data_IF_318984226602
#
_entry.id   IF_318984226602
#
_cell.length_a   1.000
_cell.length_b   1.000
_cell.length_c   1.000
_cell.angle_alpha   90.00
_cell.angle_beta   90.00
_cell.angle_gamma   90.00
#
_symmetry.space_group_name_H-M   'P 1'
#
loop_
_entity.id
_entity.type
_entity.pdbx_description
1 polymer ?
#
# COMPACT_ATOMS: atom_id res chain seq x y z
N UNK A 1 9.68 -12.12 -3.95
CA UNK A 1 8.95 -10.90 -3.41
C UNK A 1 8.63 -10.93 -2.23
N UNK A 2 9.04 -10.12 -1.51
CA UNK A 2 8.37 -9.72 0.37
C UNK A 2 7.11 -9.73 -0.38
N UNK A 3 5.65 -10.09 0.49
CA UNK A 3 4.66 -10.41 0.28
C UNK A 3 3.90 -9.09 1.13
N UNK A 4 4.68 -8.57 2.04
CA UNK A 4 4.64 -7.51 3.29
C UNK A 4 5.09 -6.47 3.24
N UNK A 5 4.76 -5.43 3.21
CA UNK A 5 5.68 -3.79 2.81
C UNK A 5 5.08 -2.84 4.67
N UNK A 6 5.78 -2.23 4.57
CA UNK A 6 5.46 -1.46 5.81
C UNK A 6 5.63 0.03 4.71
N UNK A 7 4.21 1.39 5.17
CA UNK A 7 4.09 2.29 4.59
C UNK A 7 5.53 3.33 4.45
N UNK A 8 6.20 3.07 4.82
CA UNK A 8 7.42 3.53 4.65
C UNK A 8 8.01 2.76 3.70
N UNK A 9 8.32 1.46 3.35
CA UNK A 9 8.64 0.82 2.28
C UNK A 9 7.78 1.38 1.00
N UNK A 10 6.77 1.31 0.96
CA UNK A 10 5.33 1.68 -0.30
C UNK A 10 5.57 3.02 -0.32
N UNK A 11 5.97 4.32 0.78
CA UNK A 11 6.20 5.58 -0.66
C UNK A 11 7.57 5.38 -0.65
N UNK A 12 8.57 4.91 -0.38
CA UNK A 12 10.09 4.78 -0.67
C UNK A 12 9.98 4.16 -2.58
N UNK A 13 9.32 2.92 -2.68
CA UNK A 13 8.55 2.33 -3.72
C UNK A 13 8.39 3.74 -5.10
N UNK A 14 7.85 4.95 -4.39
CA UNK A 14 7.29 5.72 -5.70
C UNK A 14 6.35 5.19 -6.64
N UNK A 15 5.07 4.44 -6.32
CA UNK A 15 4.50 3.59 -7.21
C UNK A 15 3.55 4.63 -7.55
N UNK A 16 3.20 4.96 -8.93
CA UNK A 16 2.05 5.91 -9.18
C UNK A 16 1.10 6.34 -8.48
N UNK A 17 0.49 4.77 -8.33
CA UNK A 17 -0.75 4.43 -7.39
C UNK A 17 -0.76 5.10 -6.48
N UNK A 18 0.24 5.26 -5.71
CA UNK A 18 0.32 5.46 -3.96
C UNK A 18 1.12 7.02 -3.59
N UNK A 19 0.45 7.76 -2.41
CA UNK A 19 1.03 8.42 -2.62
C UNK A 19 2.45 8.80 -2.22
N UNK A 20 3.14 9.66 -2.02
CA UNK A 20 4.64 9.51 -2.12
C UNK A 20 4.94 9.86 -0.11
N UNK A 21 3.71 9.99 0.74
CA UNK A 21 4.35 10.18 2.23
C UNK A 21 3.58 9.23 2.95
N UNK A 22 4.42 8.61 3.94
CA UNK A 22 4.00 7.72 4.75
C UNK A 22 2.58 7.55 5.38
N UNK A 23 2.38 8.66 5.70
CA UNK A 23 0.87 9.21 6.35
C UNK A 23 -0.27 9.28 5.02
N UNK A 24 0.13 9.63 4.39
CA UNK A 24 -1.10 9.73 2.78
C UNK A 24 -1.18 8.07 2.62
N UNK A 25 -0.14 7.34 2.48
CA UNK A 25 -0.17 6.04 2.03
C UNK A 25 -0.76 5.05 3.27
N UNK A 26 -0.82 5.13 4.46
CA UNK A 26 -1.39 4.89 5.79
C UNK A 26 -2.85 4.90 5.31
N UNK A 27 -3.29 6.36 5.20
CA UNK A 27 -4.68 6.62 4.96
C UNK A 27 -5.29 6.97 3.98
N UNK A 28 -4.43 6.32 2.92
CA UNK A 28 -5.18 5.62 1.38
C UNK A 28 -4.95 4.18 1.96
N UNK A 29 -4.02 3.63 2.27
CA UNK A 29 -4.54 1.93 2.47
C UNK A 29 -5.84 1.75 3.09
N UNK A 30 -6.12 2.45 4.21
CA UNK A 30 -6.91 1.85 5.28
C UNK A 30 -8.23 2.71 4.65
N UNK A 31 -8.26 3.38 3.29
CA UNK A 31 -9.42 3.94 2.73
C UNK A 31 -10.00 2.80 1.84
N UNK A 32 -8.88 2.36 1.12
CA UNK A 32 -9.33 1.35 0.28
C UNK A 32 -8.93 -0.52 1.10
N UNK A 33 -9.44 -0.73 2.25
CA UNK A 33 -9.80 -1.51 3.27
C UNK A 33 -8.26 -2.55 2.49
N UNK A 34 -7.14 -1.68 3.10
CA UNK A 34 -6.35 -3.10 2.12
C UNK A 34 -5.72 -3.82 3.39
N UNK A 35 -5.81 -5.58 3.02
CA UNK A 35 -5.06 -6.47 4.03
C UNK A 35 -3.98 -5.82 5.12
N UNK A 36 -3.57 -5.70 6.27
CA UNK A 36 -2.45 -4.92 6.87
C UNK A 36 -2.69 -5.87 8.16
N UNK A 37 -1.37 -6.64 8.59
CA UNK A 37 -0.72 -7.06 9.84
C UNK A 37 0.36 -6.28 10.50
N UNK A 38 0.03 -6.09 11.89
CA UNK A 38 1.24 -6.62 13.05
C UNK A 38 2.55 -6.41 12.50
N UNK A 39 3.04 -5.76 11.83
CA UNK A 39 4.69 -6.16 11.98
C UNK A 39 5.52 -7.20 13.36
N UNK A 40 5.84 -8.02 12.44
CA UNK A 40 7.16 -9.11 13.73
C UNK A 40 7.86 -8.40 13.73
N UNK A 41 8.68 -7.89 14.80
CA UNK A 41 9.88 -7.44 15.26
C UNK A 41 9.65 -6.34 16.45
N UNK A 42 11.58 -5.58 16.08
CA UNK A 42 11.54 -4.56 16.80
C UNK A 42 11.08 -3.27 15.98
N UNK A 43 10.43 -1.97 16.27
CA UNK A 43 9.75 -1.01 15.80
C UNK A 43 8.33 -1.57 15.66
N UNK A 44 7.32 -1.07 16.03
CA UNK A 44 5.98 -0.87 16.25
C UNK A 44 5.28 -1.17 14.95
N UNK A 45 3.91 -1.27 14.48
CA UNK A 45 3.34 -0.63 13.06
C UNK A 45 2.91 -1.58 12.43
N UNK A 46 2.23 -1.29 11.15
CA UNK A 46 1.31 -2.24 10.20
C UNK A 46 2.14 -2.67 9.44
N UNK A 47 2.06 -3.73 8.50
CA UNK A 47 2.56 -4.10 7.22
C UNK A 47 1.56 -3.98 6.03
N UNK A 48 1.35 -3.99 5.05
CA UNK A 48 0.33 -3.96 3.71
C UNK A 48 1.01 -5.06 3.00
N UNK A 49 -0.34 -6.00 2.87
CA UNK A 49 -0.30 -6.91 1.75
C UNK A 49 0.01 -5.94 0.16
N UNK A 50 0.87 -6.44 -0.73
CA UNK A 50 1.70 -6.11 -1.68
C UNK A 50 0.72 -6.09 -2.60
N UNK A 51 -0.11 -7.43 -2.89
CA UNK A 51 -1.06 -7.84 -3.72
C UNK A 51 -2.63 -7.37 -3.97
N UNK A 52 -2.72 -6.61 -2.37
CA UNK A 52 -3.97 -6.28 -2.29
C UNK A 52 -3.61 -4.68 -2.61
N UNK A 53 -2.77 -4.03 -3.01
CA UNK A 53 -2.53 -2.65 -3.26
C UNK A 53 -2.84 -2.33 -4.21
N UNK A 54 -4.06 -1.10 -4.54
CA UNK A 54 -5.08 -0.49 -5.36
C UNK A 54 -3.64 -0.32 -6.66
N UNK A 55 -3.93 -0.81 -7.75
CA UNK A 55 -3.70 -0.04 -8.87
C UNK A 55 -3.63 1.17 -8.92
N UNK A 56 -2.76 1.75 -9.87
CA UNK A 56 -2.96 3.13 -10.43
C UNK A 56 -4.79 2.84 -11.11
N UNK A 57 -5.73 4.16 -11.07
CA UNK A 57 -6.96 4.06 -12.12
C UNK A 57 -6.27 3.70 -13.69
N UNK A 58 -6.05 2.56 -14.09
CA UNK A 58 -5.55 2.11 -15.78
C UNK A 58 -6.62 2.86 -16.51
N UNK A 59 -6.05 4.32 -16.69
CA UNK A 59 -7.08 4.93 -17.95
C UNK A 59 -7.46 4.01 -18.95
N UNK A 60 -8.63 3.19 -18.63
CA UNK A 60 -9.35 2.45 -19.55
C UNK A 60 -9.62 0.82 -18.92
N UNK A 61 -10.66 0.70 -18.12
CA UNK A 61 -11.47 -0.55 -18.44
C UNK A 61 -12.87 -0.14 -18.41
N UNK A 62 -13.29 0.23 -20.25
CA UNK A 62 -14.40 0.14 -21.02
C UNK A 62 -14.86 -1.48 -21.02
N UNK A 63 -15.16 -2.17 -20.06
CA UNK A 63 -15.97 -3.33 -20.51
C UNK A 63 -17.16 -3.33 -20.81
N UNK A 64 -17.46 -3.80 -22.26
CA UNK A 64 -18.51 -3.80 -23.10
C UNK A 64 -19.85 -4.22 -22.53
#
# INVERSE_FOLDING_TARGET
MKKWYSAQELADLRLNSLPKSKSNVINFLKKNEVVSQKRTGKGGGLEYAFDGLPHPPSAVATQS
#
